data_IF_147463660636
#
_entry.id   IF_147463660636
#
_cell.length_a   1.000
_cell.length_b   1.000
_cell.length_c   1.000
_cell.angle_alpha   90.00
_cell.angle_beta   90.00
_cell.angle_gamma   90.00
#
_symmetry.space_group_name_H-M   'P 1'
#
loop_
_entity.id
_entity.type
_entity.pdbx_description
1 polymer ?
#
# COMPACT_ATOMS: atom_id res chain seq x y z
N UNK A 1 -11.73 -28.35 5.50
CA UNK A 1 -11.80 -26.56 5.17
C UNK A 1 -12.93 -26.63 4.90
N UNK A 2 -13.85 -24.94 5.49
CA UNK A 2 -14.87 -24.69 5.17
C UNK A 2 -15.38 -23.89 3.96
N UNK A 3 -16.53 -23.89 3.53
CA UNK A 3 -16.95 -23.46 2.07
C UNK A 3 -16.11 -21.91 2.10
N UNK A 4 -15.17 -21.52 1.18
CA UNK A 4 -15.01 -20.00 0.65
C UNK A 4 -16.12 -19.21 0.31
N UNK A 5 -16.31 -18.49 0.87
CA UNK A 5 -17.81 -17.24 0.55
C UNK A 5 -17.20 -16.24 -0.13
N UNK A 6 -17.20 -15.45 -0.89
CA UNK A 6 -17.12 -14.25 -1.11
C UNK A 6 -17.71 -13.27 -0.61
N UNK A 7 -17.47 -12.20 0.01
CA UNK A 7 -18.33 -11.16 0.91
C UNK A 7 -17.84 -9.56 -0.05
N UNK A 8 -18.24 -8.57 0.49
CA UNK A 8 -17.65 -7.70 -0.08
C UNK A 8 -16.73 -6.84 0.62
N UNK A 9 -16.40 -5.61 0.20
CA UNK A 9 -14.79 -5.14 0.88
C UNK A 9 -13.50 -5.61 0.14
N UNK A 10 -12.43 -4.45 0.57
CA UNK A 10 -11.29 -5.27 0.28
C UNK A 10 -10.26 -5.02 0.97
N UNK A 11 -9.36 -4.63 1.51
CA UNK A 11 -8.86 -4.54 2.76
C UNK A 11 -9.02 -4.20 3.95
N UNK A 12 -10.54 -3.84 4.14
CA UNK A 12 -10.97 -3.45 5.04
C UNK A 12 -11.64 -4.42 5.17
N UNK A 13 -11.89 -5.43 4.90
CA UNK A 13 -12.88 -6.58 4.90
C UNK A 13 -12.22 -7.62 6.42
N UNK A 14 -11.52 -7.27 6.17
CA UNK A 14 -10.56 -8.07 8.10
C UNK A 14 -10.83 -7.01 8.81
N UNK A 15 -11.17 -7.69 10.44
CA UNK A 15 -11.14 -7.24 11.41
C UNK A 15 -10.23 -6.04 11.98
N UNK A 16 -9.99 -5.10 12.08
CA UNK A 16 -9.11 -4.02 12.95
C UNK A 16 -8.56 -3.09 11.47
N UNK A 17 -8.30 -3.81 10.36
CA UNK A 17 -7.80 -2.86 8.95
C UNK A 17 -8.61 -1.56 8.58
N UNK A 18 -7.99 -0.25 8.70
CA UNK A 18 -9.10 0.75 8.00
C UNK A 18 -8.25 1.21 6.67
N UNK A 19 -8.79 1.88 5.85
CA UNK A 19 -7.97 2.48 4.85
C UNK A 19 -8.35 4.11 4.65
N UNK A 20 -7.39 4.59 3.99
CA UNK A 20 -7.85 5.95 3.68
C UNK A 20 -6.89 6.65 2.61
N UNK A 21 -7.44 7.63 1.40
CA UNK A 21 -6.53 7.80 0.43
C UNK A 21 -7.66 9.53 0.05
N UNK A 22 -6.13 10.44 -0.76
CA UNK A 22 -6.48 11.54 -1.28
C UNK A 22 -5.99 11.80 -2.34
N UNK A 23 -5.88 12.85 -2.38
CA UNK A 23 -5.60 13.59 -3.61
C UNK A 23 -4.68 14.36 -3.68
N UNK A 24 -3.37 14.48 -3.74
CA UNK A 24 -2.08 14.71 -3.36
C UNK A 24 -1.41 15.98 -4.05
N UNK A 25 -1.89 15.38 -5.21
CA UNK A 25 -1.37 16.19 -6.58
C UNK A 25 0.09 15.97 -6.91
N UNK A 26 0.89 14.53 -6.95
CA UNK A 26 1.96 13.86 -6.95
C UNK A 26 2.11 14.12 -8.69
N UNK A 27 1.05 13.68 -9.09
CA UNK A 27 1.44 13.95 -10.49
C UNK A 27 0.07 13.80 -11.49
N UNK A 28 -0.96 13.38 -10.95
CA UNK A 28 -2.75 13.65 -11.35
C UNK A 28 -3.17 14.74 -10.57
N UNK A 29 -4.34 15.77 -11.48
CA UNK A 29 -5.11 16.57 -11.02
C UNK A 29 -6.62 15.76 -10.90
N UNK A 30 -6.92 16.41 -9.70
CA UNK A 30 -8.22 15.88 -9.52
C UNK A 30 -8.95 14.60 -9.29
N UNK A 31 -7.49 13.63 -9.13
CA UNK A 31 -7.88 12.56 -8.32
C UNK A 31 -7.08 11.59 -7.53
N UNK A 32 -7.35 11.07 -6.36
CA UNK A 32 -6.93 10.44 -5.53
C UNK A 32 -5.61 9.69 -5.85
N UNK A 33 -4.49 9.73 -5.43
CA UNK A 33 -2.91 9.43 -5.74
C UNK A 33 -2.45 8.94 -4.72
N UNK A 34 -2.93 8.82 -3.58
CA UNK A 34 -2.47 8.45 -2.40
C UNK A 34 -3.52 7.50 -1.63
N UNK A 35 -3.01 6.26 -0.99
CA UNK A 35 -3.67 5.60 -0.21
C UNK A 35 -3.05 5.04 0.59
N UNK A 36 -3.50 4.85 2.29
CA UNK A 36 -2.60 4.58 3.77
C UNK A 36 -3.65 2.81 3.74
N UNK A 37 -3.01 2.08 3.86
CA UNK A 37 -3.85 0.52 5.03
C UNK A 37 -3.35 0.65 6.20
N UNK A 38 -3.91 0.83 7.18
CA UNK A 38 -3.66 1.04 8.74
C UNK A 38 -4.25 -0.46 9.60
N UNK A 39 -3.41 -1.31 10.21
CA UNK A 39 -3.79 -1.96 11.40
C UNK A 39 -3.99 -1.61 12.56
N UNK A 40 -4.90 -1.33 13.41
CA UNK A 40 -5.15 -1.29 14.95
C UNK A 40 -4.00 -2.46 15.83
N UNK A 41 -3.35 -3.49 15.17
CA UNK A 41 -2.81 -4.19 15.71
C UNK A 41 -1.68 -4.56 14.60
N UNK A 42 -0.36 -5.21 15.65
CA UNK A 42 0.78 -5.50 15.17
C UNK A 42 0.70 -6.65 14.09
N UNK A 43 0.92 -6.56 13.10
CA UNK A 43 0.76 -7.84 12.07
C UNK A 43 2.10 -8.79 12.09
N UNK A 44 2.12 -9.87 11.48
CA UNK A 44 3.09 -10.42 10.37
C UNK A 44 2.74 -10.06 9.27
N UNK A 45 4.30 -9.56 8.81
CA UNK A 45 4.09 -9.65 7.39
C UNK A 45 4.36 -10.58 6.17
N UNK A 46 4.44 -10.99 4.89
CA UNK A 46 4.85 -11.34 4.30
C UNK A 46 4.75 -10.73 3.16
N UNK A 47 5.63 -11.14 2.13
CA UNK A 47 6.00 -10.27 0.82
C UNK A 47 6.74 -11.00 -0.19
N UNK A 48 6.42 -11.03 -1.27
CA UNK A 48 6.98 -11.42 -2.84
C UNK A 48 7.30 -10.35 -3.23
N UNK A 49 8.71 -10.25 -3.91
CA UNK A 49 9.55 -9.33 -4.37
C UNK A 49 10.05 -9.40 -5.99
N UNK A 50 10.12 -9.12 -7.03
CA UNK A 50 10.86 -9.44 -7.84
C UNK A 50 12.25 -9.48 -7.90
N UNK A 51 12.31 -10.24 -8.90
CA UNK A 51 14.21 -10.99 -8.89
C UNK A 51 14.94 -10.32 -9.60
N UNK A 52 14.41 -8.79 -10.55
CA UNK A 52 14.63 -7.72 -10.93
C UNK A 52 16.13 -7.57 -10.19
N UNK A 53 17.39 -7.37 -10.91
CA UNK A 53 18.64 -6.74 -10.29
C UNK A 53 18.28 -5.48 -10.07
N UNK A 54 17.55 -4.57 -11.01
CA UNK A 54 17.14 -3.25 -10.51
C UNK A 54 16.14 -3.01 -9.83
N UNK A 55 16.27 -2.85 -8.73
CA UNK A 55 14.91 -2.90 -7.97
C UNK A 55 14.35 -1.41 -7.63
N UNK A 56 13.35 -0.74 -7.26
CA UNK A 56 12.97 0.12 -7.10
C UNK A 56 12.81 0.93 -5.38
N UNK A 57 13.20 1.72 -4.77
CA UNK A 57 13.83 2.01 -3.65
C UNK A 57 12.84 1.70 -2.70
N UNK A 58 11.16 1.12 -2.70
CA UNK A 58 10.25 0.84 -2.01
C UNK A 58 10.65 -0.82 -1.98
N UNK A 59 10.72 -1.29 -2.41
CA UNK A 59 11.00 -2.75 -2.86
C UNK A 59 12.21 -3.29 -1.66
N UNK A 60 13.43 -2.63 -2.08
CA UNK A 60 14.49 -2.09 -0.86
C UNK A 60 14.33 -1.76 0.42
N UNK A 61 13.46 -1.13 0.25
CA UNK A 61 12.49 -0.88 2.01
C UNK A 61 12.38 -2.09 2.39
N UNK A 62 11.07 -2.33 1.74
CA UNK A 62 10.15 -3.17 2.50
C UNK A 62 10.68 -4.52 2.28
N UNK A 63 11.34 -4.89 1.55
CA UNK A 63 12.12 -6.40 1.84
C UNK A 63 13.01 -6.24 3.14
N UNK A 64 13.61 -5.14 3.51
CA UNK A 64 14.59 -4.89 5.09
C UNK A 64 13.49 -5.18 6.25
N UNK A 65 12.26 -4.73 6.04
CA UNK A 65 11.07 -4.80 7.08
C UNK A 65 10.48 -6.60 7.18
N UNK A 66 9.88 -6.60 5.84
CA UNK A 66 9.63 -7.91 6.17
C UNK A 66 10.55 -9.17 6.90
N UNK A 67 11.83 -9.03 6.15
CA UNK A 67 12.21 -10.28 6.14
C UNK A 67 13.17 -10.19 7.43
N UNK A 68 13.76 -8.24 7.61
CA UNK A 68 13.92 -7.95 9.82
C UNK A 68 13.03 -8.57 10.55
N UNK A 69 11.76 -8.75 10.41
CA UNK A 69 10.92 -9.38 11.00
C UNK A 69 9.89 -8.26 12.15
N UNK A 70 9.79 -7.34 11.64
CA UNK A 70 9.26 -6.10 12.26
C UNK A 70 7.69 -6.47 11.41
N UNK A 71 7.10 -5.89 13.01
CA UNK A 71 5.84 -6.04 13.12
C UNK A 71 4.92 -4.84 12.03
N UNK A 72 4.42 -4.93 11.04
CA UNK A 72 3.36 -4.28 10.14
C UNK A 72 2.32 -3.76 10.77
N UNK A 73 2.10 -2.39 10.85
CA UNK A 73 1.01 -1.49 11.12
C UNK A 73 0.58 -0.56 10.30
N UNK A 74 1.24 -0.59 9.11
CA UNK A 74 0.64 0.47 8.04
C UNK A 74 1.52 0.31 6.88
N UNK A 75 1.09 0.92 5.80
CA UNK A 75 1.39 0.85 4.20
C UNK A 75 0.92 2.00 3.42
N UNK A 76 1.80 2.86 3.14
CA UNK A 76 2.03 3.97 2.70
C UNK A 76 1.64 3.97 0.82
N UNK A 77 0.98 3.97 0.39
CA UNK A 77 1.37 4.19 -1.04
C UNK A 77 0.68 5.00 -2.18
N UNK A 78 1.77 5.73 -2.93
CA UNK A 78 1.74 6.64 -3.69
C UNK A 78 1.56 6.14 -5.58
N UNK A 79 0.91 6.78 -6.25
CA UNK A 79 0.82 6.40 -7.43
C UNK A 79 0.92 7.70 -8.54
N UNK A 80 1.70 7.76 -9.29
CA UNK A 80 2.28 8.75 -10.75
C UNK A 80 3.35 8.69 -10.67
N UNK A 81 4.64 8.65 -9.59
CA UNK A 81 6.19 8.33 -9.94
C UNK A 81 6.48 6.95 -8.91
N UNK A 82 7.21 6.05 -9.34
CA UNK A 82 7.40 4.62 -8.83
C UNK A 82 8.85 4.99 -7.42
N UNK A 83 9.64 5.54 -7.95
CA UNK A 83 10.83 5.71 -6.50
C UNK A 83 11.60 5.08 -7.27
N UNK A 84 11.68 4.80 -8.38
CA UNK A 84 12.75 3.45 -9.34
C UNK A 84 13.59 4.18 -10.16
N UNK A 85 15.01 4.30 -9.98
CA UNK A 85 15.79 4.71 -10.50
C UNK A 85 16.38 6.38 -10.25
N UNK A 86 15.85 6.56 -8.48
CA UNK A 86 16.17 7.22 -8.22
C UNK A 86 17.09 7.80 -6.90
N UNK A 87 17.98 6.58 -7.12
CA UNK A 87 19.25 6.37 -6.35
C UNK A 87 18.87 6.49 -4.92
N UNK A 88 20.27 7.22 -4.21
CA UNK A 88 19.89 7.03 -2.91
C UNK A 88 19.24 7.67 -2.22
N UNK A 89 18.62 9.21 -2.91
CA UNK A 89 17.70 10.17 -2.72
C UNK A 89 16.43 9.24 -2.82
N UNK A 90 16.23 8.37 -3.43
CA UNK A 90 15.02 7.82 -3.41
C UNK A 90 14.48 6.38 -2.15
N UNK A 91 16.03 6.44 -1.94
CA UNK A 91 15.76 5.79 -0.12
C UNK A 91 15.84 6.50 0.72
N UNK A 92 16.76 7.18 0.78
CA UNK A 92 15.62 8.43 1.77
C UNK A 92 14.30 8.91 1.92
N UNK A 93 13.81 9.29 0.83
CA UNK A 93 12.06 9.03 0.89
C UNK A 93 11.70 8.22 1.30
N UNK A 94 11.74 6.94 1.07
CA UNK A 94 11.25 5.28 1.66
C UNK A 94 11.35 5.76 3.13
N UNK A 95 12.15 6.44 3.87
CA UNK A 95 12.74 6.60 5.18
C UNK A 95 11.49 7.83 5.74
N UNK A 96 11.18 8.87 4.89
CA UNK A 96 10.66 10.69 5.55
C UNK A 96 9.12 9.74 5.15
N UNK A 97 8.95 8.95 4.28
CA UNK A 97 7.94 8.73 3.63
C UNK A 97 6.93 7.99 5.13
N UNK A 98 7.92 6.79 5.37
CA UNK A 98 7.97 6.19 7.00
C UNK A 98 7.66 7.04 8.01
N UNK A 99 8.75 7.58 7.99
CA UNK A 99 8.53 8.43 9.67
C UNK A 99 7.70 9.07 9.65
N UNK A 100 7.00 10.20 8.39
CA UNK A 100 5.94 10.57 8.71
C UNK A 100 4.57 9.82 9.05
N UNK A 101 4.71 8.81 8.07
CA UNK A 101 3.32 8.25 8.51
C UNK A 101 3.41 7.74 10.16
N UNK A 102 4.87 7.02 10.36
CA UNK A 102 4.93 6.89 11.85
C UNK A 102 4.30 7.51 12.73
N UNK A 103 4.68 9.02 12.79
CA UNK A 103 4.63 10.30 13.42
C UNK A 103 3.28 10.20 13.79
N UNK A 104 2.28 10.58 12.14
CA UNK A 104 1.20 10.79 11.85
C UNK A 104 -0.17 9.73 12.74
N UNK A 105 0.24 8.40 12.89
CA UNK A 105 0.12 7.04 13.14
C UNK A 105 0.17 6.88 14.71
N UNK A 106 1.12 7.15 15.10
CA UNK A 106 1.68 7.00 16.69
C UNK A 106 2.16 5.23 16.44
N UNK A 107 3.03 4.96 15.79
CA UNK A 107 4.01 3.46 15.34
C UNK A 107 4.73 3.77 15.06
N UNK A 108 5.92 2.60 15.78
CA UNK A 108 7.23 2.44 14.72
C UNK A 108 7.45 2.91 13.60
N UNK A 109 8.49 3.47 13.37
CA UNK A 109 9.12 3.39 11.59
C UNK A 109 9.01 2.29 10.72
N UNK A 110 9.66 1.22 11.58
CA UNK A 110 9.95 0.39 11.12
C UNK A 110 8.50 -0.73 10.84
N UNK A 111 7.93 -0.95 11.54
CA UNK A 111 6.30 -0.86 11.17
C UNK A 111 5.63 -0.02 9.58
N UNK A 112 6.39 0.62 9.08
CA UNK A 112 5.35 1.60 7.83
C UNK A 112 6.18 0.67 7.02
N UNK A 113 5.45 -0.16 5.79
CA UNK A 113 5.87 -0.08 4.40
C UNK A 113 5.39 0.87 3.55
N UNK A 114 5.89 1.05 2.42
CA UNK A 114 6.05 2.44 1.68
C UNK A 114 5.66 1.28 0.30
N UNK A 115 4.95 1.96 -0.72
CA UNK A 115 4.90 1.32 -2.10
C UNK A 115 4.72 2.46 -2.96
N UNK A 116 5.44 2.93 -4.35
CA UNK A 116 4.99 3.47 -5.12
C UNK A 116 4.89 3.01 -6.85
N UNK A 117 3.87 3.40 -7.38
CA UNK A 117 4.20 3.47 -8.97
C UNK A 117 3.86 4.44 -9.78
N UNK A 118 4.38 4.33 -10.75
CA UNK A 118 3.92 5.13 -11.73
C UNK A 118 5.40 5.21 -12.84
N UNK A 119 5.87 6.59 -13.10
CA UNK A 119 6.93 6.92 -13.87
C UNK A 119 7.97 6.99 -12.89
N UNK A 120 9.57 6.09 -13.44
CA UNK A 120 10.45 5.97 -13.00
C UNK A 120 11.66 7.03 -13.45
N UNK A 121 12.65 7.38 -13.16
CA UNK A 121 13.62 8.64 -12.85
C UNK A 121 13.22 9.46 -12.47
N UNK A 122 12.22 9.82 -11.46
CA UNK A 122 11.99 10.99 -11.29
C UNK A 122 11.71 10.93 -9.66
N UNK A 123 11.97 12.14 -9.13
CA UNK A 123 11.97 12.52 -7.19
C UNK A 123 10.80 12.65 -6.94
N UNK A 124 10.87 12.06 -5.79
CA UNK A 124 9.32 12.31 -5.25
C UNK A 124 9.13 13.59 -4.93
N UNK A 125 7.60 14.21 -5.16
CA UNK A 125 7.71 15.54 -4.19
C UNK A 125 7.38 14.99 -2.57
N UNK A 126 8.11 15.94 -2.01
CA UNK A 126 8.01 14.91 -0.65
C UNK A 126 7.13 15.69 0.35
N UNK A 127 7.26 17.39 -0.01
CA UNK A 127 6.32 18.03 0.37
C UNK A 127 4.45 17.57 0.28
N UNK A 128 4.25 17.05 -1.07
CA UNK A 128 3.49 16.29 -0.97
C UNK A 128 2.79 15.03 -0.53
N UNK A 129 3.87 14.09 -0.35
CA UNK A 129 3.46 12.91 -0.30
C UNK A 129 3.60 13.35 1.69
N UNK A 130 4.25 14.36 2.30
CA UNK A 130 4.04 14.53 3.64
C UNK A 130 2.25 15.15 3.83
N UNK A 131 1.82 15.86 2.84
CA UNK A 131 0.48 16.43 2.96
C UNK A 131 -0.12 15.53 2.93
N UNK A 132 -0.07 14.84 1.96
CA UNK A 132 -1.34 13.66 1.86
C UNK A 132 -1.10 12.27 3.20
N UNK A 133 -0.04 12.33 3.67
CA UNK A 133 0.08 11.46 4.76
C UNK A 133 -1.02 12.23 6.10
N UNK A 134 -0.01 12.96 6.27
CA UNK A 134 -1.12 14.04 7.46
C UNK A 134 -2.54 14.25 7.06
N UNK A 135 -2.73 14.23 5.70
CA UNK A 135 -4.67 14.33 5.34
C UNK A 135 -5.14 13.10 5.71
N UNK A 136 -4.37 11.92 5.20
CA UNK A 136 -4.88 10.72 5.45
C UNK A 136 -5.22 10.21 6.48
N UNK A 137 -4.23 10.00 7.71
CA UNK A 137 -4.47 9.83 8.97
C UNK A 137 -5.72 9.70 9.37
N UNK A 138 -6.35 11.38 10.00
CA UNK A 138 -7.71 11.06 10.57
C UNK A 138 -8.65 10.92 9.75
N UNK A 139 -8.51 10.55 8.73
CA UNK A 139 -9.42 9.87 7.41
C UNK A 139 -9.94 8.23 7.82
N UNK A 140 -8.73 8.01 8.08
CA UNK A 140 -8.64 6.08 8.34
C UNK A 140 -9.87 5.59 8.71
N UNK A 141 -10.40 4.86 8.00
CA UNK A 141 -11.96 4.43 8.20
C UNK A 141 -11.93 2.79 8.08
N UNK A 142 -12.82 1.92 8.53
CA UNK A 142 -13.75 0.53 7.90
C UNK A 142 -14.33 0.73 7.06
N UNK A 143 -14.72 -0.34 6.47
CA UNK A 143 -15.88 -0.63 5.85
C UNK A 143 -15.34 -0.53 4.41
N UNK A 144 -16.32 -0.99 3.51
CA UNK A 144 -15.99 -0.98 2.00
C UNK A 144 -16.13 0.16 1.04
N UNK A 145 -16.54 1.61 1.14
CA UNK A 145 -16.26 2.40 0.59
C UNK A 145 -14.60 2.90 0.82
N UNK A 146 -13.53 2.88 1.96
CA UNK A 146 -12.42 2.85 2.32
C UNK A 146 -11.97 2.21 1.95
N UNK A 147 -11.76 0.60 1.63
CA UNK A 147 -11.21 0.15 1.08
C UNK A 147 -11.00 0.43 -0.43
N UNK A 148 -12.24 0.34 -1.42
CA UNK A 148 -12.81 0.76 -2.77
C UNK A 148 -11.87 2.11 -2.77
N UNK A 149 -12.06 3.12 -2.55
CA UNK A 149 -11.34 4.70 -2.15
C UNK A 149 -9.86 4.67 -2.37
N UNK A 150 -9.29 3.42 -1.40
CA UNK A 150 -8.01 3.13 -1.47
C UNK A 150 -6.93 2.38 -2.85
N UNK A 151 -8.01 1.63 -3.58
CA UNK A 151 -7.69 0.68 -4.33
C UNK A 151 -7.82 1.81 -5.72
N UNK A 152 -9.00 2.35 -5.43
CA UNK A 152 -9.32 3.34 -6.96
C UNK A 152 -7.66 4.00 -6.77
N UNK A 153 -7.37 5.15 -5.74
CA UNK A 153 -5.87 5.74 -5.96
C UNK A 153 -4.78 5.10 -6.15
N UNK A 154 -4.42 3.82 -5.94
CA UNK A 154 -3.38 3.02 -6.79
C UNK A 154 -2.86 2.76 -7.69
N UNK A 155 -4.04 3.08 -8.37
CA UNK A 155 -4.74 3.16 -10.17
C UNK A 155 -3.39 4.02 -11.11
N UNK A 156 -3.01 3.02 -12.04
CA UNK A 156 -2.37 4.20 -12.79
C UNK A 156 -2.99 3.94 -14.51
N UNK A 157 -2.60 3.17 -15.03
CA UNK A 157 -2.90 2.85 -16.52
C UNK A 157 -4.21 2.00 -16.85
N UNK A 158 -4.73 1.31 -15.18
CA UNK A 158 -5.72 0.66 -15.13
C UNK A 158 -7.31 1.29 -15.54
N UNK A 159 -7.99 0.37 -15.75
CA UNK A 159 -9.28 1.33 -16.19
C UNK A 159 -10.64 0.37 -15.45
N UNK A 160 -9.99 -0.40 -14.17
CA UNK A 160 -10.20 -0.80 -13.20
C UNK A 160 -10.24 -1.02 -12.24
N UNK A 161 -10.63 -0.60 -11.03
CA UNK A 161 -9.86 -1.06 -9.38
C UNK A 161 -10.15 -2.46 -9.54
N UNK A 162 -9.41 -3.31 -8.55
CA UNK A 162 -9.27 -4.76 -8.20
C UNK A 162 -9.41 -4.78 -6.92
N UNK A 163 -10.30 -5.59 -5.95
CA UNK A 163 -10.38 -5.52 -5.04
C UNK A 163 -11.38 -6.83 -4.77
N UNK A 164 -11.14 -7.56 -3.63
CA UNK A 164 -12.16 -8.88 -3.43
C UNK A 164 -11.79 -9.12 -1.87
N UNK A 165 -12.74 -9.47 -1.16
CA UNK A 165 -12.45 -9.92 0.00
C UNK A 165 -13.54 -11.74 -0.04
N UNK A 166 -13.14 -12.31 0.87
CA UNK A 166 -13.85 -13.92 1.19
C UNK A 166 -13.63 -14.17 2.65
N UNK A 167 -14.94 -14.72 3.14
CA UNK A 167 -14.46 -15.19 4.52
C UNK A 167 -14.92 -17.07 4.46
N UNK A 168 -13.99 -17.61 5.32
CA UNK A 168 -14.06 -18.89 5.65
C UNK A 168 -13.87 -19.51 7.02
N UNK A 169 -14.42 -20.54 7.18
CA UNK A 169 -14.10 -20.86 8.69
C UNK A 169 -12.30 -21.92 9.03
N UNK A 170 -11.59 -21.40 9.78
CA UNK A 170 -10.42 -22.07 10.00
C UNK A 170 -10.18 -22.49 11.75
N UNK A 171 -10.18 -23.58 11.80
CA UNK A 171 -10.39 -24.16 12.97
C UNK A 171 -11.53 -23.62 14.10
N UNK A 172 -12.39 -23.89 13.46
CA UNK A 172 -13.86 -23.26 14.46
C UNK A 172 -14.14 -21.54 14.48
N UNK A 173 -13.24 -20.89 13.58
CA UNK A 173 -13.27 -19.44 13.93
C UNK A 173 -13.44 -19.28 12.46
N UNK A 174 -14.04 -17.83 11.79
CA UNK A 174 -14.52 -17.09 11.09
C UNK A 174 -13.39 -16.23 10.40
N UNK A 175 -12.95 -16.69 9.78
CA UNK A 175 -11.49 -15.63 9.15
C UNK A 175 -12.12 -15.29 7.88
N UNK A 176 -11.38 -13.46 7.66
CA UNK A 176 -12.07 -12.90 6.69
C UNK A 176 -10.25 -12.11 6.17
N UNK A 177 -10.31 -12.44 4.92
CA UNK A 177 -9.59 -12.52 4.24
C UNK A 177 -9.85 -11.04 3.04
N UNK A 178 -9.16 -9.85 2.82
CA UNK A 178 -9.20 -8.89 2.13
C UNK A 178 -7.99 -8.73 1.34
N UNK A 179 -8.79 -7.98 -0.04
CA UNK A 179 -7.15 -7.23 -1.00
C UNK A 179 -7.51 -6.31 -1.89
N UNK A 180 -6.52 -5.89 -1.96
CA UNK A 180 -6.52 -4.97 -3.35
C UNK A 180 -5.57 -4.91 -4.33
N UNK A 181 -5.23 -4.84 -5.78
CA UNK A 181 -4.38 -4.83 -6.82
C UNK A 181 -4.33 -3.79 -7.85
N UNK A 182 -3.28 -3.22 -8.11
CA UNK A 182 -3.56 -2.67 -9.17
C UNK A 182 -2.16 -3.57 -10.42
N UNK A 183 -2.53 -3.61 -11.46
CA UNK A 183 -1.84 -4.11 -13.19
C UNK A 183 -0.68 -3.73 -12.76
N UNK A 184 -0.01 -4.48 -14.07
CA UNK A 184 1.40 -3.66 -14.97
C UNK A 184 0.47 -3.75 -16.44
N UNK A 185 -0.23 -2.46 -16.46
CA UNK A 185 -0.07 -2.89 -17.91
C UNK A 185 0.74 -2.05 -19.49
N UNK A 186 2.10 -2.09 -18.77
CA UNK A 186 3.11 -1.54 -19.58
C UNK A 186 4.47 -2.83 -19.29
N UNK A 187 4.60 -3.58 -20.39
CA UNK A 187 5.63 -4.52 -21.15
C UNK A 187 5.26 -5.73 -19.82
N UNK A 188 6.01 -6.87 -20.53
CA UNK A 188 6.34 -8.05 -19.99
C UNK A 188 6.65 -7.99 -18.31
N UNK A 189 6.76 -7.29 -17.03
CA UNK A 189 7.49 -7.14 -15.76
C UNK A 189 7.60 -8.70 -15.35
N UNK A 190 8.28 -8.87 -14.49
CA UNK A 190 9.08 -9.62 -13.73
C UNK A 190 8.33 -9.23 -12.37
N UNK A 191 7.11 -9.27 -12.41
CA UNK A 191 6.63 -8.41 -10.93
C UNK A 191 6.85 -6.78 -11.33
N UNK A 192 7.39 -6.09 -11.91
CA UNK A 192 7.75 -4.64 -12.25
C UNK A 192 6.03 -3.67 -12.03
N UNK A 193 5.92 -2.90 -11.19
CA UNK A 193 4.76 -1.89 -10.96
C UNK A 193 3.68 -2.90 -10.76
N UNK A 194 3.23 -3.67 -10.52
CA UNK A 194 2.25 -4.60 -10.14
C UNK A 194 2.30 -4.52 -8.55
N UNK A 195 1.54 -3.87 -7.62
CA UNK A 195 0.99 -4.07 -6.32
C UNK A 195 -0.12 -4.69 -6.01
N UNK A 196 0.19 -5.36 -5.02
CA UNK A 196 -0.75 -5.98 -4.44
C UNK A 196 -0.85 -5.99 -3.06
N UNK A 197 -1.72 -5.52 -2.53
CA UNK A 197 -1.83 -5.76 -1.29
C UNK A 197 -3.18 -6.42 0.03
N UNK A 198 -2.87 -7.84 0.54
CA UNK A 198 -3.70 -7.97 1.46
C UNK A 198 -3.90 -8.39 2.80
N UNK A 199 -4.82 -8.27 3.62
CA UNK A 199 -5.11 -8.21 4.84
C UNK A 199 -5.70 -9.45 5.34
#
# INVERSE_FOLDING_TARGET
MGEIRKISGGVTAAKGFKAASTAAGIKYKDRPDMAMIYSEADCVSAGTFTTNLVQAAPVKWDKNQVYGGAAARAVVVNAGIANACTGKEGMEYCGQTAGACAAALGVPEDSVLVASTGVIGMQLPMDRIEAGIHAMAPLLCGGEESGTKAAKAIMTTDTKHKEVAVEFELGGVTVKMGGMCKGSGMIHPNMCTMLSFVT
#
